data_IF_699473684366
#
_entry.id   IF_699473684366
#
_cell.length_a   1.000
_cell.length_b   1.000
_cell.length_c   1.000
_cell.angle_alpha   90.00
_cell.angle_beta   90.00
_cell.angle_gamma   90.00
#
_symmetry.space_group_name_H-M   'P 1'
#
loop_
_entity.id
_entity.type
_entity.pdbx_description
1 polymer ?
#
# COMPACT_ATOMS: atom_id res chain seq x y z
N UNK A 1 25.16 -17.27 21.19
CA UNK A 1 24.79 -16.21 21.08
C UNK A 1 24.96 -15.32 21.96
N UNK A 2 25.63 -13.74 21.75
CA UNK A 2 25.57 -13.33 23.33
C UNK A 2 24.46 -12.28 22.75
N UNK A 3 23.89 -11.70 24.08
CA UNK A 3 22.54 -11.03 24.02
C UNK A 3 23.00 -9.74 23.15
N UNK A 4 24.15 -9.34 23.03
CA UNK A 4 24.24 -8.22 22.13
C UNK A 4 23.88 -8.25 20.57
N UNK A 5 24.31 -9.39 20.35
CA UNK A 5 23.75 -9.99 18.95
C UNK A 5 22.23 -10.41 18.80
N UNK A 6 21.47 -10.86 19.37
CA UNK A 6 20.45 -10.80 19.07
C UNK A 6 19.73 -9.41 19.37
N UNK A 7 20.12 -8.62 20.18
CA UNK A 7 19.85 -7.21 19.80
C UNK A 7 20.18 -6.49 18.63
N UNK A 8 21.29 -6.72 18.31
CA UNK A 8 21.50 -6.29 16.87
C UNK A 8 20.82 -6.97 16.10
N UNK A 9 20.92 -8.17 16.06
CA UNK A 9 20.18 -8.73 14.62
C UNK A 9 18.58 -8.49 14.80
N UNK A 10 18.20 -8.03 15.55
CA UNK A 10 16.69 -7.79 16.13
C UNK A 10 16.41 -5.92 15.87
N UNK A 11 17.85 -4.92 15.88
CA UNK A 11 17.34 -3.92 15.52
C UNK A 11 17.83 -3.71 13.95
N UNK A 12 18.52 -4.74 13.52
CA UNK A 12 18.45 -4.76 11.80
C UNK A 12 17.47 -5.17 11.42
N UNK A 13 16.68 -6.50 12.09
CA UNK A 13 15.42 -6.76 11.12
C UNK A 13 13.89 -5.46 11.71
N UNK A 14 14.23 -5.01 12.31
CA UNK A 14 12.49 -3.89 12.68
C UNK A 14 13.50 -2.78 12.33
N UNK A 15 14.41 -2.38 12.08
CA UNK A 15 14.29 -1.24 10.94
C UNK A 15 14.69 -1.06 9.64
N UNK A 16 14.38 -2.34 9.12
CA UNK A 16 14.30 -2.99 7.44
C UNK A 16 13.10 -3.82 7.40
N UNK A 17 11.83 -3.15 8.47
CA UNK A 17 10.21 -3.47 8.32
C UNK A 17 9.81 -2.03 7.92
N UNK A 18 9.27 -2.40 6.95
CA UNK A 18 8.59 -0.96 6.48
C UNK A 18 7.70 -0.28 7.35
N UNK A 19 7.95 1.15 7.16
CA UNK A 19 6.70 2.26 7.68
C UNK A 19 5.74 1.68 6.93
N UNK A 20 4.53 0.82 7.82
CA UNK A 20 3.30 0.18 7.19
C UNK A 20 2.47 1.51 6.59
N UNK A 21 2.50 1.90 5.13
CA UNK A 21 1.80 2.85 4.37
C UNK A 21 0.55 1.87 4.71
N UNK A 22 -0.32 2.33 5.43
CA UNK A 22 -1.77 2.18 5.14
C UNK A 22 -2.40 2.14 4.02
N UNK A 23 -2.53 1.77 2.79
CA UNK A 23 -3.07 1.71 1.67
C UNK A 23 -4.38 2.25 2.49
N UNK A 24 -4.37 3.90 1.45
CA UNK A 24 -5.29 4.93 1.64
C UNK A 24 -6.79 4.32 1.72
N UNK A 25 -6.70 4.33 3.67
CA UNK A 25 -7.93 4.32 4.12
C UNK A 25 -9.12 4.42 3.93
N UNK A 26 -9.15 5.00 2.18
CA UNK A 26 -10.68 5.24 1.55
C UNK A 26 -11.05 3.79 1.05
N UNK A 27 -11.07 3.19 1.89
CA UNK A 27 -11.72 1.46 1.91
C UNK A 27 -11.42 0.71 0.46
N UNK A 28 -10.86 -0.38 0.87
CA UNK A 28 -10.43 -1.74 -0.19
C UNK A 28 -12.05 -1.71 -0.86
N UNK A 29 -13.09 -1.53 -0.33
CA UNK A 29 -14.94 -1.52 -0.87
C UNK A 29 -15.06 -0.74 -1.64
N UNK A 30 -14.28 1.23 -1.75
CA UNK A 30 -14.39 2.35 -2.29
C UNK A 30 -12.75 2.18 -3.53
N UNK A 31 -12.15 2.30 -2.95
CA UNK A 31 -10.72 2.09 -4.36
C UNK A 31 -11.10 1.50 -5.25
N UNK A 32 -11.66 -0.20 -4.97
CA UNK A 32 -12.06 -1.00 -6.41
C UNK A 32 -13.14 -0.54 -6.88
N UNK A 33 -14.01 -0.68 -5.97
CA UNK A 33 -15.33 0.29 -6.44
C UNK A 33 -15.42 1.74 -7.11
N UNK A 34 -14.91 2.37 -7.03
CA UNK A 34 -14.74 3.63 -7.32
C UNK A 34 -13.86 4.12 -8.08
N UNK A 35 -12.68 3.45 -8.40
CA UNK A 35 -11.61 3.70 -9.66
C UNK A 35 -12.06 3.19 -10.74
N UNK A 36 -12.37 2.19 -11.21
CA UNK A 36 -12.83 1.66 -12.30
C UNK A 36 -14.26 2.43 -12.53
N UNK A 37 -14.62 2.55 -11.62
CA UNK A 37 -16.22 3.02 -12.07
C UNK A 37 -16.41 4.55 -12.33
N UNK A 38 -15.58 5.14 -11.64
CA UNK A 38 -15.70 6.38 -12.29
C UNK A 38 -15.15 6.66 -13.59
N UNK A 39 -14.78 5.47 -14.08
CA UNK A 39 -14.12 5.97 -15.55
C UNK A 39 -15.81 6.59 -16.39
N UNK A 40 -16.87 6.47 -15.55
CA UNK A 40 -18.14 7.16 -16.66
C UNK A 40 -17.97 8.69 -17.16
N UNK A 41 -16.88 9.45 -16.21
CA UNK A 41 -16.84 10.66 -17.03
C UNK A 41 -15.71 10.89 -17.84
N UNK A 42 -14.93 9.89 -17.72
CA UNK A 42 -13.61 10.46 -18.71
C UNK A 42 -13.99 9.91 -20.48
N UNK A 43 -14.96 8.46 -20.33
CA UNK A 43 -15.11 8.37 -21.71
C UNK A 43 -16.06 9.34 -22.34
N UNK A 44 -17.50 10.09 -21.24
CA UNK A 44 -18.23 10.95 -21.64
C UNK A 44 -17.29 11.82 -22.03
N UNK A 45 -16.47 12.42 -21.48
CA UNK A 45 -16.21 14.01 -21.68
C UNK A 45 -14.76 13.97 -22.35
N UNK A 46 -14.17 12.32 -23.08
CA UNK A 46 -13.27 12.53 -24.41
C UNK A 46 -13.99 12.48 -25.71
N UNK A 47 -15.36 12.26 -25.96
CA UNK A 47 -16.20 11.76 -26.44
C UNK A 47 -17.22 13.43 -26.75
N UNK A 48 -17.27 14.05 -25.48
CA UNK A 48 -17.66 15.32 -25.47
C UNK A 48 -16.86 16.17 -26.31
N UNK A 49 -15.24 16.32 -25.85
CA UNK A 49 -14.09 17.14 -26.80
C UNK A 49 -14.36 16.81 -28.24
N UNK A 50 -14.78 15.09 -28.51
CA UNK A 50 -14.39 14.84 -30.21
C UNK A 50 -16.02 15.49 -30.85
N UNK A 51 -17.24 15.75 -30.01
CA UNK A 51 -18.48 15.98 -30.39
C UNK A 51 -18.81 17.43 -29.99
N UNK A 52 -17.74 18.21 -29.65
CA UNK A 52 -17.54 20.22 -29.60
C UNK A 52 -17.19 20.44 -30.37
N UNK A 53 -15.88 20.04 -31.34
CA UNK A 53 -15.38 19.97 -32.93
C UNK A 53 -16.53 19.63 -33.97
N UNK A 54 -17.11 19.24 -33.38
CA UNK A 54 -18.60 18.83 -34.86
C UNK A 54 -19.80 18.98 -34.67
N UNK A 55 -20.81 19.31 -33.78
CA UNK A 55 -22.13 19.75 -33.90
C UNK A 55 -22.45 21.24 -32.52
N UNK A 56 -22.72 21.79 -32.97
CA UNK A 56 -23.75 23.10 -32.70
C UNK A 56 -24.45 22.45 -33.25
N UNK A 57 -25.78 22.22 -32.24
CA UNK A 57 -26.94 21.95 -32.92
C UNK A 57 -27.88 20.79 -32.31
N UNK A 58 -27.99 20.64 -31.43
CA UNK A 58 -29.58 20.17 -31.40
C UNK A 58 -29.88 19.43 -29.57
N UNK A 59 -30.84 20.01 -28.82
CA UNK A 59 -31.53 19.48 -27.65
C UNK A 59 -32.36 18.93 -27.29
N UNK A 60 -31.98 17.94 -26.78
CA UNK A 60 -33.46 16.84 -26.36
C UNK A 60 -33.03 15.19 -26.46
N UNK A 61 -32.36 14.78 -25.24
CA UNK A 61 -32.14 13.67 -24.57
C UNK A 61 -32.12 13.53 -23.40
N UNK A 62 -33.19 13.45 -22.72
CA UNK A 62 -32.88 13.42 -21.19
C UNK A 62 -34.27 13.15 -20.83
N UNK A 63 -34.77 11.73 -20.67
CA UNK A 63 -35.95 11.25 -20.33
C UNK A 63 -35.70 9.66 -20.61
N UNK A 64 -35.27 8.90 -20.00
CA UNK A 64 -35.38 7.21 -20.06
C UNK A 64 -34.56 6.18 -19.05
N UNK A 65 -34.79 6.84 -17.98
CA UNK A 65 -34.13 5.78 -16.67
C UNK A 65 -34.96 5.62 -15.86
N UNK A 66 -35.66 4.99 -16.02
CA UNK A 66 -37.10 4.35 -14.93
C UNK A 66 -38.27 3.28 -15.10
N UNK A 67 -37.85 2.28 -15.82
CA UNK A 67 -38.95 1.06 -16.10
C UNK A 67 -38.53 -0.01 -16.57
N UNK A 68 -37.50 -0.81 -15.92
CA UNK A 68 -37.57 -1.85 -15.90
C UNK A 68 -37.12 -3.05 -14.82
N UNK A 69 -38.31 -2.72 -13.72
CA UNK A 69 -37.66 -3.40 -13.00
C UNK A 69 -39.70 -4.14 -12.53
N UNK A 70 -39.84 -5.34 -13.28
CA UNK A 70 -41.01 -6.10 -12.97
C UNK A 70 -41.30 -7.59 -13.87
N UNK A 71 -41.27 -8.49 -12.95
CA UNK A 71 -41.47 -10.12 -13.62
C UNK A 71 -41.33 -10.86 -14.62
N UNK A 72 -41.17 -12.26 -14.08
CA UNK A 72 -40.46 -13.60 -14.71
C UNK A 72 -41.64 -13.95 -15.74
N UNK A 73 -41.30 -14.89 -16.60
CA UNK A 73 -41.07 -15.71 -17.60
C UNK A 73 -42.78 -17.05 -18.12
N UNK A 74 -42.90 -17.64 -18.45
CA UNK A 74 -42.19 -18.32 -19.45
C UNK A 74 -43.26 -18.87 -20.30
N UNK A 75 -42.73 -19.07 -21.73
CA UNK A 75 -43.07 -20.47 -22.43
C UNK A 75 -44.34 -19.72 -24.03
N UNK A 76 -43.70 -20.41 -25.17
CA UNK A 76 -43.86 -20.71 -25.97
C UNK A 76 -42.98 -21.09 -27.51
N UNK A 77 -43.04 -22.39 -28.08
CA UNK A 77 -42.24 -22.56 -29.20
C UNK A 77 -42.97 -22.41 -30.60
N UNK A 78 -42.09 -21.83 -31.15
CA UNK A 78 -42.54 -22.37 -32.84
C UNK A 78 -41.21 -22.10 -33.64
N UNK A 79 -40.55 -23.47 -33.97
CA UNK A 79 -40.72 -24.09 -35.64
C UNK A 79 -40.23 -22.91 -36.66
N UNK A 80 -39.29 -23.78 -37.33
CA UNK A 80 -38.79 -23.10 -38.47
C UNK A 80 -39.35 -23.59 -39.75
N UNK A 81 -39.19 -23.21 -41.09
CA UNK A 81 -38.99 -23.92 -41.76
C UNK A 81 -37.14 -23.10 -42.52
N UNK A 82 -36.60 -23.70 -43.25
CA UNK A 82 -35.50 -23.54 -44.00
C UNK A 82 -36.12 -23.52 -45.22
N UNK A 83 -35.57 -23.06 -46.13
CA UNK A 83 -35.65 -22.75 -47.31
C UNK A 83 -33.98 -21.97 -47.96
N UNK A 84 -33.27 -22.59 -48.48
CA UNK A 84 -32.10 -22.44 -49.60
C UNK A 84 -32.20 -21.32 -50.78
N UNK A 85 -31.04 -21.07 -50.90
CA UNK A 85 -30.81 -20.66 -52.42
C UNK A 85 -29.72 -19.50 -52.33
N UNK A 86 -28.36 -20.04 -52.44
CA UNK A 86 -27.35 -19.23 -52.82
C UNK A 86 -27.06 -18.52 -54.28
N UNK A 87 -26.90 -17.10 -54.10
CA UNK A 87 -26.15 -17.16 -55.39
C UNK A 87 -25.29 -15.52 -55.14
N UNK A 88 -24.44 -15.42 -55.73
CA UNK A 88 -22.96 -15.18 -55.82
C UNK A 88 -22.87 -13.16 -55.79
N UNK A 89 -21.97 -12.27 -54.56
CA UNK A 89 -22.49 -11.32 -55.04
C UNK A 89 -20.79 -11.00 -55.08
N UNK A 90 -20.56 -10.46 -55.98
CA UNK A 90 -18.94 -10.08 -56.36
C UNK A 90 -18.73 -8.36 -55.45
N UNK A 91 -18.24 -8.82 -54.18
CA UNK A 91 -17.37 -7.63 -53.42
C UNK A 91 -16.19 -6.67 -54.67
N UNK A 92 -16.77 -5.65 -54.46
CA UNK A 92 -16.15 -4.35 -54.33
C UNK A 92 -15.36 -4.19 -52.82
N UNK A 93 -14.42 -3.33 -52.82
CA UNK A 93 -13.85 -3.11 -51.29
C UNK A 93 -14.92 -2.25 -50.87
N UNK A 94 -15.58 -2.43 -49.69
CA UNK A 94 -16.20 -1.67 -49.26
C UNK A 94 -15.38 -0.24 -47.79
N UNK A 95 -14.90 0.52 -48.09
CA UNK A 95 -14.09 1.52 -47.00
C UNK A 95 -15.24 1.50 -45.64
N UNK A 96 -15.03 1.35 -44.94
CA UNK A 96 -15.15 1.02 -43.53
C UNK A 96 -16.27 2.13 -43.24
N UNK A 97 -17.49 2.28 -43.76
CA UNK A 97 -18.52 3.53 -43.29
C UNK A 97 -18.40 4.14 -41.83
N UNK A 98 -17.92 5.16 -41.59
CA UNK A 98 -18.00 5.95 -40.04
C UNK A 98 -18.91 5.18 -39.11
N UNK A 99 -20.25 4.86 -39.47
CA UNK A 99 -21.28 4.23 -38.95
C UNK A 99 -21.18 2.83 -38.26
N UNK A 100 -20.31 2.08 -39.09
CA UNK A 100 -20.11 0.80 -38.21
C UNK A 100 -18.78 0.71 -37.54
N UNK A 101 -17.78 1.56 -37.59
CA UNK A 101 -16.83 1.88 -36.02
C UNK A 101 -17.87 2.58 -34.86
N UNK A 102 -18.63 3.60 -34.97
CA UNK A 102 -19.39 4.04 -34.11
C UNK A 102 -20.56 2.70 -33.23
N UNK A 103 -20.68 1.73 -34.02
CA UNK A 103 -21.64 0.41 -33.56
C UNK A 103 -20.71 -0.53 -32.83
N UNK A 104 -19.48 -0.33 -33.34
CA UNK A 104 -18.22 -1.56 -32.74
C UNK A 104 -17.75 -0.79 -31.60
N UNK A 105 -17.87 0.31 -31.39
CA UNK A 105 -17.05 1.04 -30.18
C UNK A 105 -18.50 1.07 -28.94
N UNK A 106 -19.69 1.26 -29.32
CA UNK A 106 -20.59 1.10 -28.63
C UNK A 106 -20.81 -0.01 -27.74
N UNK A 107 -20.79 -1.26 -28.90
CA UNK A 107 -20.69 -2.45 -28.34
C UNK A 107 -19.63 -2.91 -27.54
N UNK A 108 -18.15 -2.51 -27.68
CA UNK A 108 -17.57 -2.47 -26.90
C UNK A 108 -17.19 -2.09 -26.01
N UNK A 109 -18.15 -0.88 -25.35
CA UNK A 109 -18.66 -0.20 -24.12
C UNK A 109 -19.66 -1.43 -23.25
N UNK A 110 -20.44 -1.57 -23.95
CA UNK A 110 -21.28 -2.47 -23.15
C UNK A 110 -20.70 -3.85 -22.81
N UNK A 111 -19.89 -4.30 -23.20
CA UNK A 111 -19.08 -5.43 -22.97
C UNK A 111 -18.03 -5.22 -22.05
N UNK A 112 -17.92 -4.14 -22.33
CA UNK A 112 -16.60 -3.53 -20.97
C UNK A 112 -16.93 -3.39 -19.71
N UNK A 113 -18.51 -2.61 -19.45
CA UNK A 113 -19.20 -2.75 -18.39
C UNK A 113 -19.56 -4.23 -17.79
N UNK A 114 -20.25 -4.67 -18.68
CA UNK A 114 -20.85 -6.11 -18.36
C UNK A 114 -19.74 -7.14 -17.22
N UNK A 115 -18.45 -7.08 -18.47
CA UNK A 115 -17.44 -7.87 -17.56
C UNK A 115 -16.48 -7.02 -16.11
N UNK A 116 -17.10 -5.96 -16.06
CA UNK A 116 -16.31 -5.40 -14.67
C UNK A 116 -17.23 -5.27 -13.73
N UNK A 117 -18.78 -5.49 -14.30
CA UNK A 117 -20.26 -5.93 -13.07
C UNK A 117 -19.81 -7.00 -12.79
N UNK A 118 -19.87 -8.29 -13.76
CA UNK A 118 -19.44 -9.32 -13.27
C UNK A 118 -18.19 -9.91 -12.77
N UNK A 119 -17.20 -9.04 -12.48
CA UNK A 119 -15.33 -9.43 -12.11
C UNK A 119 -16.08 -8.69 -10.53
N UNK A 120 -16.78 -7.95 -10.38
CA UNK A 120 -17.15 -7.47 -8.98
C UNK A 120 -17.79 -8.59 -8.30
N UNK A 121 -19.06 -8.66 -8.57
CA UNK A 121 -20.07 -9.76 -8.35
C UNK A 121 -19.25 -10.93 -8.14
N UNK A 122 -18.13 -11.67 -8.86
CA UNK A 122 -17.47 -12.85 -8.58
C UNK A 122 -16.69 -12.24 -7.17
N UNK A 123 -15.81 -11.05 -7.33
CA UNK A 123 -15.51 -10.60 -6.16
C UNK A 123 -16.03 -10.62 -5.00
N UNK A 124 -16.87 -10.07 -4.58
CA UNK A 124 -17.77 -10.21 -3.63
C UNK A 124 -17.88 -11.45 -3.07
N UNK A 125 -18.33 -12.47 -4.22
CA UNK A 125 -18.34 -13.51 -4.02
C UNK A 125 -17.37 -14.70 -3.50
N UNK A 126 -15.51 -14.14 -3.11
CA UNK A 126 -15.05 -14.50 -2.95
C UNK A 126 -14.53 -15.68 -3.95
N UNK A 127 -14.80 -15.52 -5.03
CA UNK A 127 -14.14 -16.40 -6.48
C UNK A 127 -13.43 -15.73 -6.98
N UNK A 128 -12.17 -15.35 -6.84
CA UNK A 128 -10.81 -14.67 -7.18
C UNK A 128 -10.81 -15.19 -8.65
N UNK A 129 -10.77 -16.45 -8.93
CA UNK A 129 -10.48 -17.27 -10.34
C UNK A 129 -11.25 -16.35 -11.85
N UNK A 130 -12.56 -16.32 -11.17
CA UNK A 130 -13.35 -15.96 -12.29
C UNK A 130 -13.46 -14.51 -12.29
N UNK A 131 -13.10 -13.63 -11.25
CA UNK A 131 -12.94 -12.63 -11.13
C UNK A 131 -11.74 -11.95 -11.92
N UNK A 132 -10.44 -12.99 -12.22
CA UNK A 132 -9.30 -12.92 -13.37
C UNK A 132 -9.51 -13.38 -14.45
N UNK A 133 -10.64 -14.11 -14.42
CA UNK A 133 -10.59 -14.18 -16.06
C UNK A 133 -11.98 -13.11 -16.45
N UNK A 134 -12.41 -12.95 -15.84
CA UNK A 134 -13.34 -11.45 -16.54
C UNK A 134 -12.49 -10.32 -16.59
N UNK A 135 -11.54 -9.58 -15.96
CA UNK A 135 -10.47 -9.03 -15.95
C UNK A 135 -9.53 -9.07 -17.46
N UNK A 136 -9.12 -10.26 -17.44
CA UNK A 136 -8.70 -10.47 -18.48
C UNK A 136 -9.18 -11.06 -20.21
N UNK A 137 -10.60 -11.05 -19.73
CA UNK A 137 -11.15 -10.72 -21.12
C UNK A 137 -11.44 -9.69 -21.80
N UNK A 138 -11.74 -8.61 -20.28
CA UNK A 138 -11.36 -7.11 -20.62
C UNK A 138 -10.58 -6.67 -21.52
N UNK A 139 -9.07 -7.04 -21.52
CA UNK A 139 -8.08 -7.02 -22.32
C UNK A 139 -7.31 -7.26 -23.18
N UNK A 140 -9.14 -7.82 -23.96
CA UNK A 140 -8.91 -8.34 -25.47
C UNK A 140 -10.21 -7.75 -26.33
N UNK A 141 -10.67 -6.60 -25.56
CA UNK A 141 -11.20 -5.63 -25.90
C UNK A 141 -10.18 -4.09 -26.57
N UNK A 142 -11.38 -3.50 -27.29
CA UNK A 142 -10.26 -2.74 -27.82
C UNK A 142 -10.19 -1.40 -27.19
N UNK A 143 -9.48 -0.69 -25.97
CA UNK A 143 -9.38 0.07 -24.95
C UNK A 143 -8.63 1.28 -25.17
N UNK A 144 -9.23 2.23 -24.48
CA UNK A 144 -7.99 3.36 -23.97
C UNK A 144 -6.86 2.77 -23.07
N UNK A 145 -5.76 3.65 -23.37
CA UNK A 145 -4.51 2.99 -22.96
C UNK A 145 -4.74 2.82 -20.89
N UNK A 146 -5.29 4.06 -20.66
CA UNK A 146 -5.56 4.30 -19.03
C UNK A 146 -6.52 3.21 -18.82
N UNK A 147 -7.43 2.70 -19.12
CA UNK A 147 -8.15 1.08 -18.94
C UNK A 147 -7.40 0.38 -18.90
N UNK A 148 -6.51 -0.07 -19.53
CA UNK A 148 -5.85 -1.14 -20.18
C UNK A 148 -5.08 -1.18 -18.57
N UNK A 149 -3.97 -0.40 -18.33
CA UNK A 149 -2.77 0.04 -17.35
C UNK A 149 -3.89 -0.08 -16.07
N UNK A 150 -4.88 0.33 -15.65
CA UNK A 150 -6.02 0.12 -14.40
C UNK A 150 -6.11 -1.04 -14.54
N UNK A 151 -7.02 -1.83 -15.49
CA UNK A 151 -6.75 -3.41 -15.82
C UNK A 151 -6.05 -4.41 -15.11
N UNK A 152 -5.02 -4.04 -16.16
CA UNK A 152 -3.34 -4.87 -15.19
C UNK A 152 -3.39 -4.70 -14.07
N UNK A 153 -3.03 -3.33 -13.61
CA UNK A 153 -3.09 -2.93 -11.99
C UNK A 153 -3.52 -3.76 -10.77
N UNK A 154 -4.93 -3.97 -11.19
CA UNK A 154 -5.95 -4.62 -10.33
C UNK A 154 -6.00 -6.26 -10.81
N UNK A 155 -5.29 -6.34 -11.75
CA UNK A 155 -4.92 -8.01 -11.98
C UNK A 155 -4.16 -8.49 -11.08
N UNK A 156 -2.25 -8.03 -11.18
CA UNK A 156 -1.27 -7.46 -10.47
C UNK A 156 -1.53 -7.57 -8.99
N UNK A 157 -2.31 -6.50 -8.27
CA UNK A 157 -2.82 -6.81 -7.07
C UNK A 157 -3.55 -8.28 -6.67
N UNK A 158 -4.33 -8.55 -7.23
CA UNK A 158 -5.40 -9.21 -7.40
C UNK A 158 -4.64 -10.83 -7.17
N UNK A 159 -3.47 -11.05 -7.85
CA UNK A 159 -2.54 -12.53 -7.95
C UNK A 159 -1.56 -12.27 -6.57
N UNK A 160 -1.35 -11.13 -6.40
CA UNK A 160 -0.35 -10.58 -5.18
C UNK A 160 -0.80 -10.65 -3.71
N UNK A 161 -2.33 -11.05 -3.99
CA UNK A 161 -3.43 -10.97 -2.95
C UNK A 161 -4.19 -12.61 -2.38
N UNK A 162 -4.22 -13.41 -3.57
CA UNK A 162 -4.47 -14.36 -3.32
C UNK A 162 -4.22 -15.60 -3.84
N UNK A 163 -3.01 -15.82 -4.08
CA UNK A 163 -2.08 -16.84 -4.83
C UNK A 163 -1.32 -17.71 -3.27
N UNK A 164 -2.20 -18.92 -3.75
CA UNK A 164 -1.50 -20.12 -2.68
C UNK A 164 0.04 -20.33 -2.68
N UNK A 165 0.86 -20.84 -2.13
CA UNK A 165 2.09 -20.81 -1.59
C UNK A 165 2.30 -21.95 -2.49
N UNK A 166 2.14 -22.98 -3.27
CA UNK A 166 2.22 -23.82 -4.52
C UNK A 166 2.23 -23.56 -5.90
N UNK A 167 1.84 -22.32 -5.79
CA UNK A 167 1.81 -21.48 -7.49
C UNK A 167 2.14 -20.21 -7.36
N UNK A 168 2.56 -19.50 -6.20
CA UNK A 168 3.23 -18.14 -5.82
C UNK A 168 4.44 -17.81 -6.59
N UNK A 169 5.25 -18.49 -6.81
CA UNK A 169 6.08 -17.60 -8.11
C UNK A 169 5.44 -17.74 -9.13
N UNK A 170 5.16 -18.38 -10.18
CA UNK A 170 4.08 -18.50 -10.92
C UNK A 170 3.39 -17.35 -11.27
N UNK A 171 2.65 -16.89 -10.16
CA UNK A 171 1.63 -15.65 -9.41
C UNK A 171 2.56 -14.48 -9.44
N UNK A 172 3.86 -14.61 -8.92
CA UNK A 172 4.52 -13.69 -8.68
C UNK A 172 5.06 -12.56 -10.05
N UNK A 173 5.31 -13.43 -10.77
CA UNK A 173 5.52 -13.65 -12.35
C UNK A 173 4.68 -13.18 -13.35
N UNK A 174 3.50 -13.41 -13.34
CA UNK A 174 2.60 -13.47 -13.66
C UNK A 174 1.99 -11.75 -13.58
N UNK A 175 1.66 -11.24 -12.22
CA UNK A 175 1.48 -10.03 -11.40
C UNK A 175 2.90 -9.14 -11.88
N UNK A 176 4.02 -9.42 -11.99
CA UNK A 176 5.11 -8.44 -11.84
C UNK A 176 4.69 -8.50 -13.53
N UNK A 177 4.61 -9.27 -14.60
CA UNK A 177 4.70 -9.22 -15.86
C UNK A 177 3.46 -8.29 -16.24
N UNK A 178 2.14 -7.91 -15.64
CA UNK A 178 1.36 -6.84 -16.20
C UNK A 178 1.15 -5.98 -15.31
N UNK A 179 1.89 -5.93 -13.89
CA UNK A 179 2.74 -4.51 -13.49
C UNK A 179 3.68 -3.34 -14.32
N UNK A 180 4.48 -3.92 -14.93
CA UNK A 180 5.53 -3.91 -15.79
C UNK A 180 4.88 -3.55 -17.18
N UNK A 181 3.78 -3.93 -17.41
CA UNK A 181 3.21 -3.41 -18.70
C UNK A 181 2.23 -2.16 -18.47
N UNK A 182 1.80 -2.15 -17.22
CA UNK A 182 1.13 -1.39 -17.05
C UNK A 182 2.24 0.22 -16.54
N UNK A 183 3.42 0.01 -16.14
CA UNK A 183 4.14 1.32 -15.86
C UNK A 183 5.08 1.35 -17.38
N UNK A 184 4.91 0.27 -18.31
CA UNK A 184 5.51 0.82 -19.64
C UNK A 184 4.23 1.63 -20.08
N UNK A 185 3.03 1.95 -20.13
CA UNK A 185 2.12 3.02 -20.50
C UNK A 185 2.14 4.27 -19.53
N UNK A 186 3.26 4.52 -18.79
CA UNK A 186 2.71 5.58 -18.46
C UNK A 186 3.44 7.14 -19.20
N UNK A 187 3.87 7.05 -20.19
CA UNK A 187 4.34 8.25 -21.20
C UNK A 187 2.75 8.31 -21.88
N UNK A 188 2.12 7.68 -21.73
CA UNK A 188 0.77 7.98 -22.68
C UNK A 188 -0.79 8.02 -21.71
N UNK A 189 -0.08 7.68 -20.05
CA UNK A 189 -1.35 8.11 -19.01
C UNK A 189 -0.87 9.16 -18.02
N UNK A 190 0.52 8.94 -17.47
CA UNK A 190 0.38 10.19 -16.51
C UNK A 190 -0.07 11.29 -16.86
N UNK A 191 -0.89 12.04 -18.10
CA UNK A 191 -1.18 13.54 -18.08
C UNK A 191 -2.35 13.13 -17.46
N UNK A 192 -3.65 11.92 -17.58
CA UNK A 192 -4.34 11.59 -16.76
C UNK A 192 -4.69 11.35 -15.77
N UNK A 193 -3.93 10.68 -15.63
CA UNK A 193 -4.17 9.66 -14.27
C UNK A 193 -2.37 9.47 -14.05
N UNK A 194 -1.85 10.42 -13.42
CA UNK A 194 -0.53 9.75 -12.47
C UNK A 194 -0.46 9.04 -11.23
N UNK A 195 -1.08 8.56 -10.58
CA UNK A 195 -1.36 7.59 -9.66
C UNK A 195 -1.50 6.30 -10.23
N UNK A 196 -2.05 5.84 -11.20
CA UNK A 196 -2.03 4.31 -11.63
C UNK A 196 -0.43 3.58 -11.92
N UNK A 197 0.17 4.49 -12.63
CA UNK A 197 1.34 4.38 -12.90
C UNK A 197 2.36 4.02 -11.50
N UNK A 198 2.01 5.12 -10.91
CA UNK A 198 2.67 5.27 -9.39
C UNK A 198 2.14 3.53 -8.71
N UNK A 199 1.11 3.58 -8.34
CA UNK A 199 0.58 2.64 -7.99
C UNK A 199 0.93 0.77 -8.58
N UNK A 200 1.37 1.45 -9.75
CA UNK A 200 2.08 -0.10 -10.70
C UNK A 200 3.38 -0.27 -10.48
N UNK A 201 4.51 0.69 -9.97
CA UNK A 201 5.97 0.66 -9.90
C UNK A 201 6.23 0.51 -8.22
N UNK A 202 4.65 0.82 -7.33
CA UNK A 202 4.86 0.38 -5.95
C UNK A 202 4.54 -0.95 -5.45
N UNK A 203 3.81 -1.26 -6.10
CA UNK A 203 3.48 -3.07 -6.17
C UNK A 203 4.65 -4.32 -6.73
N UNK A 204 5.07 -3.16 -8.10
CA UNK A 204 6.17 -3.97 -8.93
C UNK A 204 7.42 -4.32 -8.16
N UNK A 205 7.79 -3.07 -6.93
CA UNK A 205 8.68 -3.31 -6.19
C UNK A 205 8.60 -4.54 -5.09
N UNK A 206 7.20 -4.87 -4.31
CA UNK A 206 7.19 -5.51 -3.78
C UNK A 206 6.43 -6.55 -4.76
N UNK A 207 6.53 -7.15 -5.49
CA UNK A 207 6.82 -8.03 -6.23
C UNK A 207 8.34 -9.04 -6.69
N UNK A 208 8.90 -7.77 -6.91
CA UNK A 208 10.59 -8.29 -7.09
C UNK A 208 11.15 -8.28 -5.56
N UNK A 209 11.12 -8.13 -4.79
CA UNK A 209 11.19 -8.20 -3.46
C UNK A 209 10.55 -9.07 -2.85
N UNK A 210 9.63 -9.81 -3.01
CA UNK A 210 9.01 -11.28 -2.02
C UNK A 210 9.33 -12.38 -3.56
N UNK A 211 9.63 -12.14 -4.93
CA UNK A 211 9.23 -13.47 -5.37
C UNK A 211 11.17 -14.46 -5.73
N UNK A 212 12.11 -14.24 -4.64
CA UNK A 212 13.42 -14.77 -4.21
C UNK A 212 13.99 -14.29 -3.33
N UNK A 213 14.27 -14.66 -2.06
CA UNK A 213 15.78 -14.96 -1.34
C UNK A 213 16.82 -14.47 -1.93
N UNK A 214 16.91 -15.78 -2.70
CA UNK A 214 18.36 -16.10 -3.75
C UNK A 214 18.40 -14.64 -5.24
N UNK A 215 18.06 -14.58 -5.27
CA UNK A 215 17.47 -13.29 -6.40
C UNK A 215 17.80 -11.50 -5.59
N UNK A 216 18.60 -11.50 -4.69
CA UNK A 216 18.36 -9.96 -3.74
C UNK A 216 19.29 -9.18 -4.77
N UNK A 217 20.51 -9.57 -5.20
CA UNK A 217 21.43 -8.78 -5.98
C UNK A 217 20.98 -8.53 -7.38
N UNK A 218 19.94 -9.51 -7.92
CA UNK A 218 19.34 -9.60 -9.16
C UNK A 218 18.05 -8.21 -9.32
N UNK A 219 17.64 -8.24 -7.89
CA UNK A 219 16.39 -7.56 -7.43
C UNK A 219 16.67 -6.26 -7.40
N UNK A 220 18.13 -5.97 -6.77
CA UNK A 220 18.41 -4.48 -6.18
C UNK A 220 18.69 -3.72 -7.42
N UNK A 221 19.36 -4.75 -8.50
CA UNK A 221 19.71 -4.02 -9.70
C UNK A 221 18.54 -3.13 -10.56
N UNK A 222 17.35 -3.61 -10.44
CA UNK A 222 16.05 -3.24 -11.03
C UNK A 222 15.37 -1.99 -10.23
N UNK A 223 15.26 -2.67 -9.04
CA UNK A 223 13.91 -2.38 -8.13
C UNK A 223 14.98 -0.11 -7.63
N UNK A 224 16.16 -0.51 -7.82
CA UNK A 224 16.53 0.73 -6.96
C UNK A 224 16.39 2.30 -8.52
N UNK A 225 16.62 1.69 -10.00
CA UNK A 225 16.33 2.85 -10.68
C UNK A 225 14.60 2.64 -11.02
N UNK A 226 13.95 1.92 -10.76
CA UNK A 226 12.41 1.81 -10.41
C UNK A 226 11.88 2.72 -9.64
N UNK A 227 12.88 2.72 -8.66
CA UNK A 227 12.09 3.59 -7.26
C UNK A 227 12.60 5.17 -7.79
N UNK A 228 13.45 5.59 -8.45
CA UNK A 228 14.33 6.77 -8.92
C UNK A 228 13.47 7.49 -9.69
N UNK A 229 12.79 6.45 -10.77
CA UNK A 229 11.59 6.84 -11.97
C UNK A 229 10.79 7.50 -11.14
N UNK A 230 10.02 5.98 -10.85
CA UNK A 230 8.61 6.57 -9.32
C UNK A 230 8.83 7.96 -8.58
N UNK A 231 9.91 8.31 -7.92
CA UNK A 231 10.74 9.35 -7.31
C UNK A 231 10.24 10.74 -8.13
N UNK A 232 11.00 10.79 -9.29
CA UNK A 232 11.08 11.76 -10.04
C UNK A 232 9.49 12.62 -10.76
N UNK A 233 8.49 10.99 -10.95
CA UNK A 233 7.09 10.90 -11.73
C UNK A 233 6.53 11.45 -10.31
N UNK A 234 6.51 11.16 -9.21
CA UNK A 234 6.01 11.76 -8.16
C UNK A 234 5.90 12.54 -7.30
N UNK A 235 6.64 13.57 -8.12
CA UNK A 235 7.27 15.08 -6.74
C UNK A 235 5.71 15.74 -7.07
N UNK A 236 4.71 16.17 -7.86
CA UNK A 236 3.78 16.87 -7.62
C UNK A 236 2.43 16.17 -6.36
N UNK A 237 2.89 14.87 -6.22
CA UNK A 237 1.96 14.02 -5.52
C UNK A 237 2.66 14.12 -4.26
N UNK A 238 2.33 14.77 -2.90
CA UNK A 238 3.18 14.31 -1.84
C UNK A 238 3.08 13.13 -1.11
N UNK A 239 2.00 12.62 -0.64
CA UNK A 239 1.64 11.42 -0.36
C UNK A 239 2.59 10.01 -1.34
N UNK A 240 2.24 9.96 -2.35
CA UNK A 240 3.54 9.58 -3.05
C UNK A 240 4.94 9.27 -3.59
N UNK A 241 5.20 10.63 -3.28
CA UNK A 241 6.98 11.27 -3.11
C UNK A 241 7.16 10.73 -1.72
N UNK A 242 6.29 10.99 -0.71
CA UNK A 242 6.83 10.27 0.87
C UNK A 242 6.99 9.06 0.79
N UNK A 243 6.39 8.20 -0.07
CA UNK A 243 5.89 6.94 0.09
C UNK A 243 7.43 6.35 -0.70
N UNK A 244 7.54 6.72 -1.74
CA UNK A 244 9.03 6.21 -3.08
C UNK A 244 10.56 6.59 -2.30
N UNK A 245 10.48 7.89 -1.60
CA UNK A 245 11.31 8.04 -0.38
C UNK A 245 11.74 7.27 0.54
N UNK A 246 10.62 6.73 1.57
CA UNK A 246 10.41 5.88 2.44
C UNK A 246 11.17 3.76 2.12
N UNK A 247 10.38 4.14 0.41
CA UNK A 247 10.78 2.83 -0.25
C UNK A 247 11.83 2.65 -0.80
N UNK A 248 12.43 3.57 -1.11
CA UNK A 248 14.18 3.40 -1.53
C UNK A 248 15.14 3.53 -0.18
N UNK A 249 15.01 4.58 0.62
CA UNK A 249 15.78 4.34 1.80
C UNK A 249 15.71 3.01 2.98
N UNK A 250 14.28 2.39 2.20
CA UNK A 250 14.83 1.05 3.22
C UNK A 250 14.71 -0.11 2.39
N UNK A 251 15.32 0.04 0.58
CA UNK A 251 15.66 -0.97 0.17
C UNK A 251 17.72 -0.40 0.21
N UNK A 252 17.80 0.88 0.15
CA UNK A 252 19.14 1.18 0.12
C UNK A 252 19.68 0.88 1.64
N UNK A 253 19.25 0.89 3.22
CA UNK A 253 19.50 0.66 4.02
C UNK A 253 20.19 -0.46 4.61
N UNK A 254 20.67 -1.41 3.86
CA UNK A 254 21.34 -2.44 4.02
C UNK A 254 22.77 -2.43 3.40
N UNK A 255 22.57 -2.03 1.49
CA UNK A 255 23.45 -1.63 0.98
C UNK A 255 24.56 -0.19 1.19
N UNK A 256 23.79 0.87 1.38
CA UNK A 256 23.86 2.01 1.35
C UNK A 256 23.28 3.17 2.40
N UNK A 257 23.66 2.76 3.44
CA UNK A 257 23.23 3.64 4.75
C UNK A 257 23.15 5.04 4.63
N UNK A 258 24.01 5.38 4.48
CA UNK A 258 24.61 6.69 4.12
C UNK A 258 23.52 7.17 3.37
N UNK A 259 23.27 6.98 2.45
CA UNK A 259 22.60 7.59 1.34
C UNK A 259 21.24 7.20 1.76
N UNK A 260 20.65 6.00 2.15
CA UNK A 260 19.38 5.86 2.81
C UNK A 260 18.98 7.20 4.25
N UNK A 261 19.84 7.63 4.61
CA UNK A 261 20.26 8.87 6.17
C UNK A 261 19.75 9.86 4.57
N UNK A 262 20.59 10.41 4.20
CA UNK A 262 20.30 11.41 3.11
C UNK A 262 18.69 11.60 2.74
N UNK A 263 18.15 10.68 1.61
CA UNK A 263 16.64 10.25 1.60
C UNK A 263 15.72 10.72 2.80
N UNK A 264 16.21 10.09 4.13
CA UNK A 264 15.59 10.15 5.09
C UNK A 264 14.65 11.74 5.28
N UNK A 265 16.37 12.40 5.39
CA UNK A 265 16.63 14.16 5.55
C UNK A 265 15.81 14.61 4.70
N UNK A 266 15.73 14.15 3.14
CA UNK A 266 14.64 15.00 2.23
C UNK A 266 13.70 14.69 2.33
N UNK A 267 12.83 13.58 2.73
CA UNK A 267 11.72 13.13 2.93
C UNK A 267 11.30 14.21 4.34
N UNK A 268 11.95 14.18 5.65
CA UNK A 268 11.65 15.02 6.64
C UNK A 268 11.55 16.81 6.21
N UNK A 269 12.67 17.66 5.23
CA UNK A 269 12.66 18.81 4.86
C UNK A 269 10.98 18.70 3.91
N UNK A 270 10.87 17.52 2.83
CA UNK A 270 10.22 17.51 2.27
C UNK A 270 8.62 17.76 2.67
N UNK A 271 8.51 17.03 3.91
CA UNK A 271 7.47 16.85 5.08
C UNK A 271 6.63 18.27 5.43
N UNK A 272 7.91 18.78 5.72
CA UNK A 272 8.33 19.92 6.44
C UNK A 272 7.57 20.92 5.67
N UNK A 273 8.08 21.13 4.42
CA UNK A 273 7.32 21.86 3.28
C UNK A 273 5.72 21.76 2.78
N UNK A 274 5.38 20.73 3.28
CA UNK A 274 3.95 20.53 3.19
C UNK A 274 3.08 20.46 4.60
N UNK A 275 3.94 21.05 5.19
CA UNK A 275 3.34 21.10 6.68
C UNK A 275 2.78 20.21 7.56
N UNK A 276 3.35 18.85 7.05
CA UNK A 276 3.05 17.28 7.80
C UNK A 276 3.77 17.01 8.76
N UNK A 277 3.74 17.41 9.92
CA UNK A 277 4.96 17.50 11.11
C UNK A 277 4.85 15.96 11.57
N UNK A 278 3.38 15.56 11.30
CA UNK A 278 3.39 13.58 12.04
C UNK A 278 4.67 12.75 10.68
N UNK A 279 4.53 13.67 9.61
CA UNK A 279 5.12 12.10 8.48
C UNK A 279 6.54 12.66 8.55
N UNK A 280 6.80 14.05 8.96
CA UNK A 280 8.72 14.98 9.26
C UNK A 280 8.67 13.82 10.15
N UNK A 281 7.73 13.96 11.47
CA UNK A 281 8.33 12.66 12.64
C UNK A 281 8.75 11.85 12.26
N UNK A 282 7.71 10.85 11.50
CA UNK A 282 8.38 9.56 11.11
C UNK A 282 9.27 9.71 10.40
N UNK A 283 9.53 10.06 9.25
CA UNK A 283 11.47 10.21 8.31
C UNK A 283 12.47 10.65 9.76
N UNK A 284 11.92 11.41 10.82
CA UNK A 284 13.37 11.50 11.77
C UNK A 284 13.15 10.51 12.61
N UNK A 285 12.64 9.72 12.66
CA UNK A 285 12.54 8.16 13.96
C UNK A 285 13.07 7.11 13.04
N UNK A 286 12.59 7.16 11.76
CA UNK A 286 13.56 6.01 10.86
C UNK A 286 14.65 6.25 10.32
N UNK A 287 15.11 7.86 10.53
CA UNK A 287 16.40 8.29 10.76
C UNK A 287 17.63 7.61 11.43
N UNK A 288 16.41 8.17 13.16
CA UNK A 288 17.57 7.63 14.31
C UNK A 288 17.60 5.96 14.15
N UNK A 289 16.53 5.38 13.64
CA UNK A 289 16.62 3.69 13.59
C UNK A 289 17.62 3.00 12.55
N UNK A 290 17.82 3.77 11.53
CA UNK A 290 18.85 3.45 10.98
C UNK A 290 20.09 3.72 11.31
N UNK A 291 20.66 4.89 11.78
CA UNK A 291 21.29 5.36 12.67
C UNK A 291 21.97 4.13 14.14
N UNK A 292 21.04 4.03 14.45
CA UNK A 292 20.68 2.81 15.85
C UNK A 292 21.28 1.71 15.06
N UNK A 293 20.98 1.22 14.33
CA UNK A 293 20.86 0.21 13.41
C UNK A 293 23.06 -0.02 13.11
N UNK A 294 23.43 1.19 12.60
CA UNK A 294 24.97 1.68 12.03
C UNK A 294 25.91 1.95 13.35
N UNK A 295 24.96 1.76 14.46
CA UNK A 295 25.64 2.23 15.78
C UNK A 295 26.59 3.28 16.15
N UNK A 296 25.87 4.29 15.10
CA UNK A 296 26.26 5.74 15.43
C UNK A 296 25.56 6.48 16.62
N UNK A 297 25.40 6.02 17.95
CA UNK A 297 24.90 6.47 19.20
C UNK A 297 24.98 7.82 18.81
N UNK A 298 26.08 8.92 18.86
CA UNK A 298 26.18 9.80 19.12
C UNK A 298 24.83 11.20 18.28
N UNK A 299 24.68 10.41 16.92
CA UNK A 299 24.07 11.54 15.95
C UNK A 299 22.38 10.76 16.89
N UNK A 300 21.99 9.76 16.67
CA UNK A 300 20.89 9.25 17.44
C UNK A 300 20.47 10.26 18.69
N UNK A 301 21.01 10.59 19.55
CA UNK A 301 21.10 11.50 20.13
C UNK A 301 20.54 13.39 20.41
N UNK A 302 21.24 13.65 19.05
CA UNK A 302 21.03 14.53 18.35
C UNK A 302 19.60 14.42 17.31
N UNK A 303 19.48 13.67 16.65
CA UNK A 303 18.69 13.55 15.87
C UNK A 303 17.24 13.27 16.85
N UNK A 304 16.98 12.82 17.61
CA UNK A 304 16.12 12.55 18.65
C UNK A 304 15.60 13.91 19.50
N UNK A 305 16.48 14.42 19.72
CA UNK A 305 16.47 15.92 20.35
C UNK A 305 15.48 16.65 19.40
N UNK A 306 15.96 16.84 18.29
CA UNK A 306 15.27 17.08 17.31
C UNK A 306 13.70 16.46 16.76
N UNK A 307 13.62 15.64 16.96
CA UNK A 307 12.04 14.71 17.04
C UNK A 307 11.76 15.12 18.09
N UNK A 308 11.90 15.22 18.98
CA UNK A 308 10.87 15.31 20.35
C UNK A 308 10.36 16.75 20.56
N UNK A 309 11.36 18.07 19.77
CA UNK A 309 10.97 19.30 19.57
C UNK A 309 9.71 19.04 19.05
N UNK A 310 9.92 18.17 17.69
CA UNK A 310 8.70 18.44 16.23
C UNK A 310 7.27 17.71 17.36
N UNK A 311 7.59 16.51 17.87
CA UNK A 311 6.72 15.82 18.44
C UNK A 311 5.51 16.86 19.73
N UNK A 312 6.54 17.91 20.78
CA UNK A 312 6.09 18.94 21.45
C UNK A 312 5.20 19.89 20.77
N UNK A 313 5.77 20.15 19.42
CA UNK A 313 4.99 21.14 18.77
C UNK A 313 3.75 20.82 18.13
N UNK A 314 3.72 19.59 17.88
CA UNK A 314 2.27 19.15 17.74
C UNK A 314 0.95 19.22 18.87
N UNK A 315 -0.31 19.44 18.45
CA UNK A 315 -1.71 19.58 19.08
C UNK A 315 -1.26 18.20 19.85
N UNK A 316 -1.52 19.11 21.57
CA UNK A 316 -1.18 17.86 22.53
C UNK A 316 -2.80 16.72 22.10
N UNK A 317 -2.44 15.48 22.72
CA UNK A 317 -3.15 14.09 22.72
C UNK A 317 -3.78 13.51 21.50
N UNK A 318 -3.14 14.24 19.74
CA UNK A 318 -3.48 13.37 19.07
C UNK A 318 -3.04 11.94 19.11
N UNK A 319 -3.83 11.40 18.59
CA UNK A 319 -3.35 9.86 18.28
C UNK A 319 -2.34 9.39 17.43
N UNK A 320 -1.81 10.58 16.32
CA UNK A 320 -0.53 10.49 15.75
C UNK A 320 0.75 10.89 16.45
N UNK A 321 0.95 11.61 17.17
CA UNK A 321 1.39 12.34 18.16
C UNK A 321 1.69 11.37 19.52
N UNK A 322 0.96 10.40 19.68
CA UNK A 322 1.05 9.67 20.53
C UNK A 322 2.01 8.51 20.27
N UNK A 323 1.32 7.93 18.80
CA UNK A 323 2.37 6.86 17.95
C UNK A 323 3.77 7.55 18.10
N UNK A 324 4.17 8.73 17.53
CA UNK A 324 5.63 9.20 17.45
C UNK A 324 6.19 9.29 18.49
N UNK A 325 5.74 9.74 19.59
CA UNK A 325 6.33 9.41 20.86
C UNK A 325 6.63 8.10 21.63
N UNK A 326 5.56 6.62 21.32
CA UNK A 326 5.64 5.64 21.25
C UNK A 326 7.06 4.99 20.49
N UNK A 327 6.89 5.41 19.57
CA UNK A 327 8.24 5.41 18.29
C UNK A 327 9.75 6.17 19.18
N UNK A 328 9.39 7.16 19.44
CA UNK A 328 10.58 7.78 20.10
C UNK A 328 11.15 6.74 21.37
N UNK A 329 10.13 6.55 22.37
CA UNK A 329 10.47 5.38 23.34
C UNK A 329 11.05 4.46 23.12
N UNK A 330 10.96 3.65 22.25
CA UNK A 330 11.37 2.56 21.84
C UNK A 330 12.84 2.27 21.27
N UNK A 331 12.77 3.45 20.54
CA UNK A 331 14.21 4.22 19.67
C UNK A 331 15.31 4.46 21.23
N UNK A 332 14.77 5.19 22.17
CA UNK A 332 15.35 5.72 23.34
C UNK A 332 15.59 4.31 24.46
N UNK A 333 14.92 3.30 24.07
CA UNK A 333 15.12 2.37 24.69
C UNK A 333 16.16 1.16 24.26
N UNK A 334 15.79 1.02 23.33
CA UNK A 334 16.74 0.17 22.56
C UNK A 334 18.02 1.43 22.23
N UNK A 335 18.65 2.27 22.15
CA UNK A 335 19.90 2.63 22.17
C UNK A 335 20.61 2.78 23.96
N UNK A 336 19.67 2.87 24.93
CA UNK A 336 20.09 2.14 26.49
C UNK A 336 21.00 0.30 25.99
N UNK A 337 19.86 -0.06 25.56
CA UNK A 337 20.02 -1.27 25.71
C UNK A 337 21.43 -1.76 24.64
N UNK A 338 21.89 -1.14 23.44
CA UNK A 338 23.23 -1.09 22.76
C UNK A 338 24.04 -0.36 23.37
N UNK A 339 24.23 0.80 23.84
CA UNK A 339 24.92 0.97 24.82
C UNK A 339 25.22 0.09 25.74
N UNK A 340 24.45 -0.84 26.32
CA UNK A 340 25.38 -1.64 27.59
C UNK A 340 24.82 -0.75 29.07
N UNK A 341 23.76 0.30 28.69
CA UNK A 341 22.93 1.02 29.76
C UNK A 341 21.55 0.91 30.14
N UNK A 342 21.49 -0.88 30.44
CA UNK A 342 20.20 -1.13 30.83
C UNK A 342 19.52 -0.82 32.14
N UNK A 343 20.36 -0.47 33.40
CA UNK A 343 20.08 0.65 34.10
C UNK A 343 18.98 2.00 34.16
N UNK A 344 19.59 2.78 32.74
CA UNK A 344 19.40 3.82 32.75
C UNK A 344 17.89 3.70 31.97
N UNK A 345 17.55 2.65 30.83
CA UNK A 345 16.63 2.08 29.93
C UNK A 345 15.20 2.02 30.63
N UNK A 346 15.69 1.63 32.39
CA UNK A 346 14.22 1.56 33.42
C UNK A 346 13.02 2.74 32.94
N UNK A 347 13.45 3.67 33.21
CA UNK A 347 12.76 5.17 33.46
C UNK A 347 11.71 4.85 32.09
N UNK A 348 12.85 5.24 31.24
CA UNK A 348 11.83 5.04 29.20
C UNK A 348 11.80 3.81 29.30
N UNK A 349 11.52 2.59 29.75
CA UNK A 349 10.82 1.13 29.53
C UNK A 349 9.50 1.59 30.49
N UNK A 350 9.46 2.07 31.74
CA UNK A 350 8.22 2.35 31.99
C UNK A 350 7.22 3.27 31.68
N UNK A 351 8.16 4.46 30.78
CA UNK A 351 7.50 5.48 30.22
C UNK A 351 6.36 4.56 29.12
N UNK A 352 7.31 3.74 28.59
CA UNK A 352 6.81 3.33 26.90
C UNK A 352 5.44 2.55 27.48
N UNK A 353 5.85 1.76 28.20
CA UNK A 353 4.65 0.73 29.17
C UNK A 353 3.51 1.79 29.39
N UNK A 354 3.32 2.92 29.79
CA UNK A 354 2.60 3.69 30.24
C UNK A 354 1.78 4.16 29.04
N UNK A 355 2.59 4.67 27.85
CA UNK A 355 2.02 5.35 26.83
C UNK A 355 1.44 3.98 25.87
N UNK A 356 2.03 2.77 25.86
CA UNK A 356 1.43 2.01 25.01
C UNK A 356 -0.22 1.52 25.12
N UNK A 357 -0.32 1.47 26.82
CA UNK A 357 -1.53 1.23 27.40
C UNK A 357 -2.83 2.52 27.26
N UNK A 358 -1.95 3.62 27.32
CA UNK A 358 -3.00 5.09 27.37
C UNK A 358 -3.25 5.01 25.26
N UNK A 359 -2.45 4.66 24.43
CA UNK A 359 -2.66 4.37 23.15
C UNK A 359 -3.25 3.30 22.72
N UNK A 360 -3.62 2.21 23.30
CA UNK A 360 -4.53 1.39 23.65
C UNK A 360 -5.88 1.63 24.11
N UNK A 361 -6.23 2.96 24.64
CA UNK A 361 -7.46 3.45 24.82
C UNK A 361 -7.82 3.89 24.12
N UNK A 362 -7.03 4.64 23.59
CA UNK A 362 -7.19 5.65 22.17
C UNK A 362 -8.77 5.20 21.38
N UNK A 363 -9.70 5.67 21.40
CA UNK A 363 -10.61 4.99 20.15
C UNK A 363 -9.76 4.80 18.97
N UNK A 364 -9.79 4.30 17.43
CA UNK A 364 -9.74 4.78 16.30
C UNK A 364 -10.92 5.89 15.87
N UNK A 365 -10.06 6.53 15.60
CA UNK A 365 -10.88 8.09 15.41
C UNK A 365 -12.49 7.62 13.87
N UNK A 366 -13.27 7.64 14.13
CA UNK A 366 -14.36 7.05 13.11
C UNK A 366 -13.97 7.97 11.87
N UNK A 367 -13.91 7.77 11.30
CA UNK A 367 -13.53 8.42 9.58
C UNK A 367 -14.65 9.79 9.94
N UNK A 368 -14.19 10.38 9.61
CA UNK A 368 -14.95 11.68 9.86
C UNK A 368 -15.82 11.73 8.66
N UNK A 369 -17.34 11.54 9.40
CA UNK A 369 -18.46 11.78 8.99
C UNK A 369 -18.03 13.14 8.90
N UNK A 370 -18.15 13.88 7.58
CA UNK A 370 -18.70 15.24 7.52
C UNK A 370 -19.26 15.22 8.50
N UNK A 371 -19.08 16.64 9.49
CA UNK A 371 -18.95 17.82 9.99
C UNK A 371 -19.02 19.06 9.21
N UNK A 372 -20.64 18.86 8.38
CA UNK A 372 -20.62 20.19 7.41
C UNK A 372 -21.07 21.23 8.37
N UNK A 373 -20.18 22.19 9.05
CA UNK A 373 -20.12 23.40 9.76
C UNK A 373 -19.02 23.86 9.91
N UNK A 374 -18.19 24.92 9.54
CA UNK A 374 -16.85 25.64 10.22
C UNK A 374 -16.01 25.45 9.99
N UNK A 375 -14.76 25.32 9.16
CA UNK A 375 -13.64 25.51 8.48
C UNK A 375 -13.24 25.07 7.32
N UNK A 376 -12.37 25.25 6.51
CA UNK A 376 -11.69 25.29 5.52
C UNK A 376 -11.24 24.01 5.73
N UNK A 377 -11.07 22.87 4.63
CA UNK A 377 -10.29 21.34 4.90
C UNK A 377 -8.70 21.77 4.30
N UNK A 378 -7.83 21.78 5.27
CA UNK A 378 -6.86 21.05 4.54
C UNK A 378 -6.36 20.15 4.51
N UNK A 379 -7.17 19.76 3.29
CA UNK A 379 -7.04 18.51 2.45
C UNK A 379 -5.53 17.73 2.23
N UNK A 380 -4.67 18.84 1.77
CA UNK A 380 -3.37 17.94 1.47
C UNK A 380 -2.11 17.36 3.08
N UNK A 381 -2.56 18.02 4.46
CA UNK A 381 -1.74 17.76 5.22
C UNK A 381 -2.67 16.66 5.75
N UNK A 382 -3.85 16.16 5.51
CA UNK A 382 -4.47 15.25 6.05
C UNK A 382 -4.36 14.02 5.07
N UNK A 383 -4.47 13.92 4.22
CA UNK A 383 -3.34 13.23 2.50
C UNK A 383 -2.30 12.33 2.93
N UNK A 384 -1.65 13.21 3.36
CA UNK A 384 0.22 12.96 3.69
C UNK A 384 0.34 12.31 5.03
N UNK A 385 -0.32 12.05 5.84
CA UNK A 385 -0.70 11.54 7.14
C UNK A 385 -1.11 10.17 7.22
N UNK A 386 -1.13 9.77 6.37
CA UNK A 386 -1.77 8.27 6.20
C UNK A 386 -0.77 6.80 6.20
N UNK A 387 1.01 7.73 6.59
CA UNK A 387 1.74 6.50 6.93
C UNK A 387 1.59 6.08 8.36
N UNK A 388 1.40 4.79 8.49
CA UNK A 388 1.85 4.49 9.87
C UNK A 388 3.14 3.22 10.38
N UNK A 389 3.79 3.61 11.21
CA UNK A 389 5.20 2.95 11.42
C UNK A 389 4.61 1.35 11.70
N UNK A 390 3.91 1.31 12.68
CA UNK A 390 3.39 -0.18 13.56
C UNK A 390 2.16 -0.35 13.87
N UNK A 391 1.38 -1.01 13.75
CA UNK A 391 0.02 -1.13 14.21
C UNK A 391 -0.05 -1.31 15.75
N UNK A 392 -0.87 -1.29 16.59
CA UNK A 392 -1.46 -1.32 17.99
C UNK A 392 -1.16 -2.77 18.40
N UNK A 393 -1.16 -3.56 17.58
CA UNK A 393 -0.70 -5.07 18.05
C UNK A 393 0.58 -5.56 17.89
N UNK A 394 1.09 -4.88 16.96
CA UNK A 394 2.69 -4.71 16.83
C UNK A 394 3.44 -4.63 17.84
N UNK A 395 2.55 -2.77 18.28
CA UNK A 395 3.74 -1.89 19.18
C UNK A 395 3.66 -2.76 20.68
N UNK A 396 2.32 -3.68 20.86
CA UNK A 396 2.67 -4.60 22.06
C UNK A 396 3.14 -5.33 22.28
N UNK A 397 3.43 -6.33 21.09
CA UNK A 397 4.55 -7.14 21.25
C UNK A 397 5.87 -6.15 21.41
N UNK A 398 6.29 -5.57 20.36
CA UNK A 398 7.69 -5.12 20.60
C UNK A 398 8.14 -4.51 22.11
N UNK A 399 6.97 -3.93 22.78
CA UNK A 399 7.51 -3.75 24.15
C UNK A 399 7.80 -4.91 25.17
N UNK A 400 6.63 -5.93 24.94
CA UNK A 400 7.03 -7.13 25.79
C UNK A 400 8.78 -7.85 25.30
N UNK A 401 9.11 -7.65 23.78
CA UNK A 401 10.27 -7.95 23.81
C UNK A 401 10.93 -6.77 24.05
N UNK A 402 11.22 -5.91 24.26
CA UNK A 402 12.19 -4.98 24.99
C UNK A 402 12.35 -5.14 26.37
N UNK A 403 11.49 -5.37 27.08
CA UNK A 403 11.19 -5.88 28.52
C UNK A 403 12.11 -7.14 28.51
N UNK A 404 11.58 -8.02 27.82
CA UNK A 404 12.27 -9.14 27.97
C UNK A 404 13.95 -9.25 27.86
N UNK A 405 14.27 -8.20 26.47
CA UNK A 405 15.79 -8.01 26.66
C UNK A 405 16.09 -6.81 27.84
N UNK A 406 15.26 -6.17 28.03
CA UNK A 406 15.98 -5.48 29.10
C UNK A 406 16.74 -6.09 30.69
N UNK A 407 15.10 -7.30 30.98
CA UNK A 407 15.51 -8.22 32.28
C UNK A 407 16.66 -9.52 31.90
N UNK A 408 16.94 -9.44 30.43
CA UNK A 408 18.08 -10.60 30.10
C UNK A 408 19.36 -9.59 30.27
N UNK A 409 19.73 -8.72 29.88
CA UNK A 409 21.13 -7.54 30.28
C UNK A 409 20.94 -7.46 32.03
N UNK A 410 19.90 -7.26 32.54
CA UNK A 410 20.47 -7.50 33.67
C UNK A 410 20.11 -8.39 34.82
N UNK A 411 20.18 -9.83 33.76
CA UNK A 411 20.41 -10.98 34.58
C UNK A 411 19.26 -11.10 35.75
N UNK A 412 17.66 -10.93 35.39
CA UNK A 412 16.80 -10.69 36.50
C UNK A 412 15.81 -12.05 35.87
N UNK A 413 16.51 -13.69 36.11
CA UNK A 413 15.39 -14.90 35.08
C UNK A 413 14.51 -15.22 35.62
N UNK A 414 13.55 -15.12 36.39
CA UNK A 414 12.19 -15.11 37.02
C UNK A 414 11.41 -13.80 36.62
N UNK A 415 11.99 -13.08 36.02
CA UNK A 415 11.33 -11.88 35.13
C UNK A 415 11.09 -12.02 33.82
N UNK A 416 12.46 -12.73 33.02
CA UNK A 416 12.61 -13.05 32.04
C UNK A 416 11.47 -14.50 31.13
N UNK A 417 11.95 -15.47 32.40
CA UNK A 417 10.60 -16.45 32.09
C UNK A 417 9.08 -16.39 31.88
N UNK A 418 8.37 -14.97 32.82
CA UNK A 418 7.36 -14.68 32.85
C UNK A 418 7.28 -13.47 31.71
N UNK A 419 8.14 -12.41 31.31
CA UNK A 419 7.79 -12.09 30.16
C UNK A 419 8.09 -13.14 28.36
N UNK A 420 8.84 -14.08 29.03
CA UNK A 420 8.63 -14.53 27.64
C UNK A 420 7.33 -15.63 27.54
N UNK A 421 6.45 -15.90 28.47
CA UNK A 421 5.44 -16.58 28.28
C UNK A 421 3.79 -15.05 27.92
N UNK A 422 4.17 -14.17 28.56
CA UNK A 422 3.79 -13.09 28.00
C UNK A 422 3.71 -12.36 26.31
N UNK A 423 5.25 -12.81 25.89
CA UNK A 423 5.21 -11.67 24.68
C UNK A 423 4.59 -13.11 23.89
N UNK A 424 5.06 -14.50 23.91
CA UNK A 424 4.54 -15.95 23.48
C UNK A 424 3.35 -15.71 22.90
N UNK A 425 2.14 -15.42 24.30
CA UNK A 425 0.76 -15.51 24.41
C UNK A 425 0.30 -14.13 23.12
N UNK A 426 0.79 -12.80 23.18
CA UNK A 426 0.78 -11.99 21.80
C UNK A 426 1.30 -12.03 20.76
N UNK A 427 2.27 -13.10 20.62
CA UNK A 427 2.27 -13.40 19.10
C UNK A 427 1.42 -14.52 18.83
N UNK A 428 0.78 -15.21 19.47
CA UNK A 428 0.24 -16.13 19.13
C UNK A 428 -1.22 -15.10 18.66
N UNK A 429 -1.53 -14.47 19.55
CA UNK A 429 -2.70 -13.44 19.17
C UNK A 429 -2.72 -12.74 17.82
N UNK A 430 -1.88 -12.20 17.98
CA UNK A 430 -1.52 -11.60 16.35
C UNK A 430 -1.38 -12.54 15.01
N UNK A 431 -0.58 -13.84 15.07
CA UNK A 431 -0.57 -14.79 14.49
C UNK A 431 -2.22 -15.42 13.81
N UNK A 432 -3.00 -14.99 14.73
CA UNK A 432 -4.69 -16.08 14.51
C UNK A 432 -5.31 -14.09 13.73
N UNK A 433 -4.66 -12.93 13.42
CA UNK A 433 -5.40 -12.32 12.79
C UNK A 433 -4.40 -11.56 11.84
N UNK A 434 -2.70 -12.19 11.78
CA UNK A 434 -1.94 -11.74 10.37
C UNK A 434 -1.57 -13.21 10.54
N UNK A 435 -2.00 -13.97 8.76
CA UNK A 435 -1.06 -15.40 9.14
C UNK A 435 0.59 -15.00 8.57
N UNK A 436 0.77 -14.07 7.82
CA UNK A 436 1.89 -14.29 6.99
C UNK A 436 2.51 -12.76 6.85
N UNK A 437 2.75 -12.18 8.20
CA UNK A 437 3.32 -10.34 8.45
C UNK A 437 4.86 -11.01 8.01
N UNK A 438 5.75 -10.29 7.62
CA UNK A 438 7.21 -10.05 7.80
C UNK A 438 7.82 -9.96 8.73
N UNK A 439 6.91 -8.57 9.38
CA UNK A 439 7.85 -8.43 10.79
C UNK A 439 7.00 -9.53 11.81
N UNK A 440 5.78 -10.23 11.82
CA UNK A 440 5.50 -11.00 12.49
C UNK A 440 6.54 -12.36 12.81
N UNK A 441 7.41 -12.79 11.33
CA UNK A 441 8.17 -13.42 11.21
C UNK A 441 9.30 -12.84 12.22
N UNK A 442 9.78 -11.65 11.71
CA UNK A 442 10.93 -11.26 12.65
C UNK A 442 10.82 -11.17 14.19
N UNK A 443 9.39 -10.62 14.54
CA UNK A 443 9.40 -10.68 16.02
C UNK A 443 9.10 -12.09 16.83
N UNK A 444 9.31 -13.12 16.04
CA UNK A 444 8.86 -14.65 16.53
C UNK A 444 10.09 -15.13 16.61
N UNK A 445 10.96 -14.88 15.45
CA UNK A 445 12.31 -15.31 15.36
C UNK A 445 13.25 -15.09 16.31
N UNK A 446 13.06 -13.50 16.56
CA UNK A 446 14.11 -12.76 17.76
C UNK A 446 13.46 -13.45 18.88
N UNK A 447 12.25 -13.72 19.30
CA UNK A 447 11.37 -14.61 20.52
C UNK A 447 11.74 -15.66 20.88
N UNK A 448 12.37 -16.33 19.79
CA UNK A 448 12.79 -17.56 19.67
C UNK A 448 14.01 -17.63 20.30
N UNK A 449 14.90 -16.46 19.42
CA UNK A 449 16.38 -16.17 19.84
C UNK A 449 16.82 -16.27 21.39
N UNK A 450 15.64 -14.97 21.91
CA UNK A 450 15.57 -14.88 23.07
C UNK A 450 15.50 -16.27 24.11
N UNK A 451 14.86 -16.85 24.08
CA UNK A 451 14.64 -18.38 24.45
C UNK A 451 15.55 -19.01 24.37
N UNK A 452 16.35 -19.29 23.33
CA UNK A 452 17.36 -20.02 23.17
C UNK A 452 18.83 -19.76 23.57
N UNK A 453 18.61 -18.57 23.96
CA UNK A 453 19.82 -18.03 24.95
C UNK A 453 19.83 -17.86 26.39
N UNK A 454 18.48 -17.69 26.41
CA UNK A 454 18.40 -18.66 28.32
C UNK A 454 18.19 -19.30 28.43
#
# INVERSE_FOLDING_TARGET
>A
CSQNQILKDFIVKICYQPVSIRPPQRSQVQYTAMNLWNSHTFLSQALDEQQQHSASGTAGAAQAYHSAYQHQQPGQAAVYPASSEAQAVIQQPVEPSLSSSIHQQQDAEAAYHSLLGMAESFRLAGNIRMTLHCLQAVLQIRLPELIIARTKVQIGRLLMQHTTRAGAERAAAAAAAHLEAAWSLRALVQSQDPVVCLEAADLLVDCWLTADPMAVGLAGQRVTPLLEEALAASHGLPEWHCRFLLKLAQHLSQSDPGRACELLALGSQYAQQHRSEYTRGLFLLAKCLLLLATRQLAEVHNSLTVTSKVIEAMQQGGRKQEALKIFSLIIQVMNHLVAGQAKQARPTLRQLQKAIQAFSAMQDDPAPAQSAHSQQPNAASDTMDQFEWLSREHMSVLVYLLTLLHNMQEAYYDKVQRYTEKALTQVEKLKAIEDNSPLLTVLTHSLHLCILTH
#
